data_IF_305521397047
#
_entry.id   IF_305521397047
#
_cell.length_a   1.000
_cell.length_b   1.000
_cell.length_c   1.000
_cell.angle_alpha   90.00
_cell.angle_beta   90.00
_cell.angle_gamma   90.00
#
_symmetry.space_group_name_H-M   'P 1'
#
loop_
_entity.id
_entity.type
_entity.pdbx_description
1 polymer ?
#
# COMPACT_ATOMS: atom_id res chain seq x y z
N UNK A 1 -11.93 10.33 19.69
CA UNK A 1 -11.98 8.91 18.92
C UNK A 1 -13.30 9.84 18.57
N UNK A 2 -13.29 9.76 17.20
CA UNK A 2 -14.47 9.90 15.79
C UNK A 2 -14.78 8.65 15.72
N UNK A 3 -16.45 8.46 15.65
CA UNK A 3 -16.66 7.37 15.27
C UNK A 3 -17.87 7.62 14.62
N UNK A 4 -18.43 6.81 13.06
CA UNK A 4 -20.03 7.17 12.67
C UNK A 4 -20.31 8.59 12.00
N UNK A 5 -19.00 9.46 11.89
CA UNK A 5 -18.76 10.44 11.43
C UNK A 5 -18.93 10.77 9.75
N UNK A 6 -19.89 11.81 9.38
CA UNK A 6 -19.85 12.22 7.92
C UNK A 6 -19.03 13.24 7.93
N UNK A 7 -17.88 13.51 7.49
CA UNK A 7 -16.89 15.14 6.65
C UNK A 7 -17.28 15.01 5.57
N UNK A 8 -18.16 15.95 5.49
CA UNK A 8 -18.62 16.66 4.48
C UNK A 8 -18.59 18.08 3.33
N UNK A 9 -18.49 18.06 1.76
CA UNK A 9 -18.12 19.66 1.68
C UNK A 9 -17.50 20.63 2.38
N UNK A 10 -16.24 20.27 2.88
CA UNK A 10 -15.19 21.22 3.67
C UNK A 10 -14.22 21.34 3.10
N UNK A 11 -14.04 22.14 1.95
CA UNK A 11 -13.38 23.26 1.63
C UNK A 11 -11.65 23.44 1.91
N UNK A 12 -11.20 22.33 2.50
CA UNK A 12 -9.84 22.66 3.07
C UNK A 12 -9.25 21.07 3.54
N UNK A 13 -8.51 20.90 4.59
CA UNK A 13 -8.36 19.39 5.52
C UNK A 13 -10.06 19.10 6.12
N UNK A 14 -10.11 18.01 6.63
CA UNK A 14 -11.60 17.71 6.66
C UNK A 14 -11.03 17.30 7.98
N UNK A 15 -9.55 16.12 8.24
CA UNK A 15 -9.49 16.04 9.66
C UNK A 15 -7.68 15.80 10.15
N UNK A 16 -7.57 16.65 10.90
CA UNK A 16 -6.17 16.66 11.28
C UNK A 16 -6.03 16.09 12.67
N UNK A 17 -5.32 15.19 12.91
CA UNK A 17 -5.06 15.10 14.50
C UNK A 17 -3.62 15.03 14.92
N UNK A 18 -3.30 15.32 15.21
CA UNK A 18 -2.29 16.17 15.91
C UNK A 18 -1.61 15.53 17.94
N UNK A 19 -0.34 15.51 17.18
CA UNK A 19 0.25 15.04 18.70
C UNK A 19 -0.79 14.56 19.82
N UNK A 20 -1.32 13.24 19.08
CA UNK A 20 -2.54 12.75 19.99
C UNK A 20 -2.18 11.29 20.15
N UNK A 21 -1.54 10.24 21.15
CA UNK A 21 -1.62 9.22 20.61
C UNK A 21 -2.65 8.50 20.75
N UNK A 22 -2.44 6.78 20.37
CA UNK A 22 -3.96 5.98 20.52
C UNK A 22 -5.44 6.48 20.08
N UNK A 23 -5.30 7.31 19.60
CA UNK A 23 -6.65 8.02 18.68
C UNK A 23 -7.39 7.21 17.95
N UNK A 24 -8.53 6.95 17.49
CA UNK A 24 -9.71 6.57 16.82
C UNK A 24 -10.49 7.04 15.64
N UNK A 25 -10.29 6.91 14.64
CA UNK A 25 -11.06 7.09 13.77
C UNK A 25 -12.09 6.04 13.03
N UNK A 26 -13.19 5.78 13.04
CA UNK A 26 -13.62 4.37 12.69
C UNK A 26 -14.92 4.45 12.42
N UNK A 27 -15.86 3.78 11.30
CA UNK A 27 -16.90 3.90 10.22
C UNK A 27 -17.53 5.60 10.20
N UNK A 28 -16.30 6.01 9.88
CA UNK A 28 -16.26 7.87 9.23
C UNK A 28 -16.43 7.62 7.58
N UNK A 29 -17.47 8.85 6.92
CA UNK A 29 -17.10 9.24 5.63
C UNK A 29 -16.91 10.38 5.24
N UNK A 30 -16.06 10.21 4.25
CA UNK A 30 -15.42 12.24 4.18
C UNK A 30 -15.54 11.79 2.68
N UNK A 31 -16.14 12.92 2.13
CA UNK A 31 -17.00 13.30 0.54
C UNK A 31 -17.15 14.80 0.35
N UNK A 32 -16.39 15.01 -1.07
CA UNK A 32 -16.85 16.44 -1.44
C UNK A 32 -15.74 17.29 -0.61
N UNK A 33 -14.38 16.81 -0.27
CA UNK A 33 -13.25 17.67 0.24
C UNK A 33 -12.18 17.95 -0.63
N UNK A 34 -12.07 19.35 -0.15
CA UNK A 34 -11.21 20.22 -0.97
C UNK A 34 -11.88 20.87 -2.61
N UNK A 35 -12.80 20.41 -3.03
CA UNK A 35 -13.08 20.83 -4.07
C UNK A 35 -12.79 21.96 -4.69
N UNK A 36 -12.50 22.95 -3.95
CA UNK A 36 -11.65 24.19 -4.74
C UNK A 36 -10.06 23.94 -5.60
N UNK A 37 -9.70 22.78 -5.04
CA UNK A 37 -8.55 21.83 -5.70
C UNK A 37 -7.43 22.49 -5.26
N UNK A 38 -7.01 23.25 -3.68
CA UNK A 38 -6.31 23.79 -3.04
C UNK A 38 -5.11 23.09 -2.42
N UNK A 39 -4.37 22.74 -1.73
CA UNK A 39 -3.40 21.67 -1.28
C UNK A 39 -4.13 20.91 -0.04
N UNK A 40 -4.63 20.09 -0.17
CA UNK A 40 -5.08 19.38 1.58
C UNK A 40 -5.06 17.83 0.80
N UNK A 41 -5.31 17.50 2.58
CA UNK A 41 -6.13 15.64 2.47
C UNK A 41 -7.11 15.79 3.14
N UNK A 42 -7.81 14.49 2.91
CA UNK A 42 -8.72 14.10 3.75
C UNK A 42 -8.29 13.72 5.16
N UNK A 43 -7.43 13.16 5.64
CA UNK A 43 -7.39 12.47 6.99
C UNK A 43 -5.76 12.78 6.99
N UNK A 44 -5.13 13.28 8.10
CA UNK A 44 -3.78 13.22 7.84
C UNK A 44 -3.86 13.50 9.97
N UNK A 45 -2.52 12.50 10.39
CA UNK A 45 -2.00 12.31 11.81
C UNK A 45 -0.52 13.42 11.41
N UNK A 46 -0.46 14.36 12.45
CA UNK A 46 0.50 14.81 12.71
C UNK A 46 1.35 14.41 14.21
N UNK A 47 2.43 13.82 14.12
CA UNK A 47 3.06 13.14 15.54
C UNK A 47 1.95 12.70 16.20
N UNK A 48 0.90 12.14 15.79
CA UNK A 48 0.18 11.47 16.59
C UNK A 48 -0.04 9.83 16.04
N UNK A 49 0.75 9.30 17.32
CA UNK A 49 1.06 7.98 16.80
C UNK A 49 0.14 6.55 17.77
N UNK A 50 -0.06 5.35 17.15
CA UNK A 50 -0.68 4.24 17.58
C UNK A 50 -2.37 4.81 17.29
N UNK A 51 -3.01 5.84 15.64
CA UNK A 51 -4.03 5.84 15.30
C UNK A 51 -4.47 4.67 15.16
N UNK A 52 -5.95 4.44 15.22
CA UNK A 52 -6.55 3.29 14.75
C UNK A 52 -7.87 3.84 13.36
N UNK A 53 -7.40 3.77 12.54
CA UNK A 53 -7.64 4.07 11.22
C UNK A 53 -8.36 3.21 10.20
N UNK A 54 -10.22 3.16 10.83
CA UNK A 54 -10.43 1.55 10.36
C UNK A 54 -11.74 2.16 9.54
N UNK A 55 -12.48 1.07 8.88
CA UNK A 55 -13.73 1.04 7.87
C UNK A 55 -14.54 2.59 7.73
N UNK A 56 -13.49 3.50 6.87
CA UNK A 56 -13.44 4.56 6.72
C UNK A 56 -13.25 4.63 5.25
N UNK A 57 -14.60 5.65 4.32
CA UNK A 57 -14.66 5.65 2.92
C UNK A 57 -14.34 7.03 2.79
N UNK A 58 -13.19 7.23 2.02
CA UNK A 58 -12.82 8.81 1.54
C UNK A 58 -13.26 8.82 -0.30
N UNK A 59 -14.26 9.45 -0.59
CA UNK A 59 -14.74 9.38 -2.26
C UNK A 59 -15.14 10.85 -2.30
N UNK A 60 -15.39 10.65 -4.01
CA UNK A 60 -15.10 12.31 -4.49
C UNK A 60 -14.50 13.23 -4.12
N UNK A 61 -13.66 13.21 -3.86
CA UNK A 61 -12.22 14.05 -3.57
C UNK A 61 -11.15 15.10 -4.46
N UNK A 62 -10.76 16.25 -4.50
CA UNK A 62 -10.01 16.82 -5.00
C UNK A 62 -8.50 17.09 -4.59
N UNK A 63 -8.89 16.77 -3.18
CA UNK A 63 -7.64 16.75 -2.09
C UNK A 63 -6.37 15.76 -2.63
N UNK A 64 -4.84 16.53 -2.50
CA UNK A 64 -3.92 15.97 -2.79
C UNK A 64 -3.17 14.98 -2.06
N UNK A 65 -4.19 13.98 -1.24
CA UNK A 65 -4.25 12.84 -1.12
C UNK A 65 -5.55 12.42 0.01
N UNK A 66 -5.66 10.60 -0.24
CA UNK A 66 -6.52 10.64 0.95
C UNK A 66 -6.26 10.53 2.70
N UNK A 67 -5.11 9.74 2.88
CA UNK A 67 -4.03 9.29 4.20
C UNK A 67 -2.90 9.66 3.92
N UNK A 68 -2.87 10.76 4.97
CA UNK A 68 -1.60 11.15 5.40
C UNK A 68 -0.93 10.47 7.02
N UNK A 69 -0.71 8.68 7.38
CA UNK A 69 -0.81 8.44 8.55
C UNK A 69 1.18 8.88 9.31
N UNK A 70 1.19 8.82 10.42
CA UNK A 70 2.13 9.20 11.26
C UNK A 70 2.41 7.52 11.23
N UNK A 71 3.82 7.45 12.63
CA UNK A 71 4.49 5.99 12.99
C UNK A 71 3.46 5.83 13.82
N UNK A 72 3.83 4.18 13.37
CA UNK A 72 3.03 3.43 13.91
C UNK A 72 1.14 3.30 14.00
N UNK A 73 0.71 4.00 13.04
CA UNK A 73 -0.31 3.89 12.77
C UNK A 73 -1.74 3.19 11.95
N UNK A 74 -2.48 2.58 11.89
CA UNK A 74 -3.15 1.53 11.52
C UNK A 74 -3.98 1.66 10.59
N UNK A 75 -3.70 1.59 9.29
CA UNK A 75 -5.04 1.90 8.08
C UNK A 75 -5.84 0.38 7.68
N UNK A 76 -7.23 0.14 8.27
CA UNK A 76 -7.59 -1.04 7.95
C UNK A 76 -8.74 -1.12 7.59
N UNK A 77 -9.38 -1.87 6.81
CA UNK A 77 -10.63 -1.74 6.06
C UNK A 77 -11.22 -0.44 5.43
N UNK A 78 -9.92 0.26 5.19
CA UNK A 78 -10.45 1.70 4.58
C UNK A 78 -10.72 1.36 2.73
N UNK A 79 -11.79 2.56 2.59
CA UNK A 79 -11.71 2.42 0.82
C UNK A 79 -11.26 4.19 0.83
N UNK A 80 -10.57 4.57 -0.51
CA UNK A 80 -10.21 5.47 -1.32
C UNK A 80 -10.75 5.19 -2.69
N UNK A 81 -12.03 6.17 -2.79
CA UNK A 81 -11.89 5.94 -4.25
C UNK A 81 -12.59 7.56 -4.68
N UNK A 82 -12.68 7.45 -6.21
CA UNK A 82 -12.79 8.80 -6.98
C UNK A 82 -12.56 9.74 -6.70
N UNK A 83 -11.07 10.20 -6.91
CA UNK A 83 -9.67 10.93 -6.26
C UNK A 83 -9.57 11.80 -7.58
N UNK A 84 -10.19 13.16 -7.87
CA UNK A 84 -9.87 14.43 -8.82
C UNK A 84 -8.54 14.92 -9.11
N UNK A 85 -7.88 15.11 -8.31
CA UNK A 85 -6.80 15.61 -8.09
C UNK A 85 -5.92 15.28 -9.27
N UNK A 86 -4.87 16.11 -9.42
CA UNK A 86 -3.86 16.21 -10.63
C UNK A 86 -2.29 16.86 -9.86
N UNK A 87 -2.20 16.36 -8.95
CA UNK A 87 -1.58 16.58 -8.11
C UNK A 87 -0.34 15.85 -7.99
N UNK A 88 1.10 15.98 -7.39
CA UNK A 88 1.81 14.72 -7.04
C UNK A 88 1.14 14.34 -5.87
N UNK A 89 0.66 13.47 -5.29
CA UNK A 89 0.11 12.91 -4.46
C UNK A 89 -0.43 11.47 -4.47
N UNK A 90 -1.13 10.95 -3.65
CA UNK A 90 -1.56 9.24 -3.63
C UNK A 90 -2.75 9.24 -2.93
N UNK A 91 -4.04 8.50 -2.97
CA UNK A 91 -4.59 8.01 -1.83
C UNK A 91 -3.81 7.33 -0.42
N UNK A 92 -3.27 6.85 -0.65
CA UNK A 92 -1.92 6.55 1.16
C UNK A 92 -0.83 7.11 0.51
N UNK A 93 -0.92 7.88 1.17
CA UNK A 93 0.95 8.43 1.15
C UNK A 93 1.55 8.52 2.48
N UNK A 94 2.41 8.05 2.31
CA UNK A 94 3.58 7.91 3.70
C UNK A 94 4.43 8.09 3.53
N UNK A 95 4.80 9.50 3.98
CA UNK A 95 6.50 10.39 4.19
C UNK A 95 7.80 9.68 4.92
N UNK A 96 8.92 10.03 4.14
CA UNK A 96 10.50 9.22 4.40
C UNK A 96 10.33 9.39 6.04
N UNK A 97 9.66 10.76 7.11
CA UNK A 97 9.77 9.62 8.71
C UNK A 97 9.07 9.16 9.43
N UNK A 98 8.25 8.44 8.43
CA UNK A 98 7.15 7.69 9.29
C UNK A 98 7.39 6.34 9.23
N UNK A 99 7.65 5.54 10.44
CA UNK A 99 8.07 4.26 10.73
C UNK A 99 7.15 3.46 11.14
N UNK A 100 6.99 1.87 10.73
CA UNK A 100 6.22 0.85 11.13
C UNK A 100 4.37 1.45 10.92
N UNK A 101 4.02 2.13 10.12
CA UNK A 101 2.47 2.25 9.88
C UNK A 101 2.23 1.10 9.08
N UNK A 102 1.18 0.58 9.96
CA UNK A 102 0.67 -0.69 8.77
C UNK A 102 -1.04 -0.21 8.14
N UNK A 103 -0.72 -1.21 6.75
CA UNK A 103 -1.95 -0.95 5.85
C UNK A 103 -2.53 -2.30 5.76
N UNK A 104 -3.82 -2.33 6.09
CA UNK A 104 -4.46 -3.76 5.65
C UNK A 104 -5.37 -3.37 4.90
N UNK A 105 -6.37 -4.52 4.38
CA UNK A 105 -7.57 -4.95 4.13
C UNK A 105 -8.63 -3.69 3.30
N UNK A 106 -7.38 -3.03 2.37
CA UNK A 106 -7.85 -1.49 2.24
C UNK A 106 -7.68 -1.48 0.50
N UNK A 107 -8.71 -0.65 -0.03
CA UNK A 107 -8.80 -0.43 -1.09
C UNK A 107 -8.48 1.26 -1.55
N UNK A 108 -7.86 1.08 -2.48
CA UNK A 108 -7.82 2.57 -3.53
C UNK A 108 -7.93 2.39 -4.90
N UNK A 109 -8.87 3.17 -5.08
CA UNK A 109 -9.28 3.45 -6.78
C UNK A 109 -9.86 4.43 -7.09
N UNK A 110 -10.08 4.20 -8.73
CA UNK A 110 -10.80 5.62 -9.48
C UNK A 110 -9.66 6.76 -9.39
N UNK A 111 -8.59 6.65 -9.12
CA UNK A 111 -7.71 7.78 -8.44
C UNK A 111 -6.84 8.23 -10.23
N UNK A 112 -6.74 8.27 -11.09
CA UNK A 112 -6.34 8.26 -12.57
C UNK A 112 -5.02 9.03 -12.45
N UNK A 113 -5.03 10.00 -11.97
CA UNK A 113 -3.83 10.94 -11.87
C UNK A 113 -3.20 11.35 -10.92
N UNK A 114 -3.02 10.50 -9.58
CA UNK A 114 -2.83 10.20 -8.69
C UNK A 114 -2.34 9.17 -8.34
N UNK A 115 -1.04 8.36 -7.71
CA UNK A 115 -0.60 7.70 -6.98
C UNK A 115 -1.88 6.71 -6.42
N UNK A 116 -1.74 5.51 -6.34
CA UNK A 116 -2.98 4.51 -5.24
C UNK A 116 -2.19 4.44 -4.09
N UNK A 117 -1.05 4.04 -3.53
CA UNK A 117 -0.63 3.76 -2.76
C UNK A 117 0.85 4.07 -2.35
N UNK A 118 1.81 5.06 -2.01
CA UNK A 118 2.61 5.64 -2.37
C UNK A 118 3.86 5.64 -0.64
N UNK A 119 4.83 5.19 -0.79
CA UNK A 119 5.80 5.75 0.29
C UNK A 119 7.01 6.92 -0.03
N UNK A 120 6.67 7.68 0.40
CA UNK A 120 7.62 8.84 -0.56
C UNK A 120 8.75 9.12 0.23
N UNK A 121 9.08 9.98 -0.43
CA UNK A 121 10.54 10.48 0.34
C UNK A 121 11.85 10.47 -0.60
N UNK A 122 12.91 11.33 -0.37
CA UNK A 122 14.39 11.38 -1.07
C UNK A 122 15.26 11.55 0.39
N UNK A 123 15.38 10.81 1.14
CA UNK A 123 15.34 8.94 1.16
C UNK A 123 13.87 9.02 1.43
N UNK A 124 13.46 7.54 1.01
CA UNK A 124 12.29 7.12 1.22
C UNK A 124 12.05 6.39 2.35
N UNK A 125 11.35 6.08 3.49
CA UNK A 125 11.20 5.75 4.74
C UNK A 125 11.86 4.17 4.87
N UNK A 126 11.26 3.52 6.03
CA UNK A 126 11.93 2.12 6.29
C UNK A 126 10.86 1.66 7.31
N UNK A 127 10.77 0.31 7.36
CA UNK A 127 9.55 -0.65 8.42
C UNK A 127 8.39 -0.70 8.36
N UNK A 128 7.76 -0.78 6.67
CA UNK A 128 6.76 -0.12 6.60
C UNK A 128 5.77 -1.38 6.03
N UNK A 129 4.64 -1.66 6.58
CA UNK A 129 3.89 -2.84 6.13
C UNK A 129 2.69 -3.02 5.82
N UNK A 130 2.55 -2.95 4.45
CA UNK A 130 1.47 -3.37 3.61
C UNK A 130 0.65 -5.06 3.31
N UNK A 131 -0.10 -5.30 3.47
CA UNK A 131 -1.65 -6.46 3.46
C UNK A 131 -2.83 -6.75 2.79
N UNK A 132 -2.81 -7.37 2.01
CA UNK A 132 -4.36 -8.49 0.79
C UNK A 132 -4.62 -6.40 1.26
N UNK A 133 -4.17 -5.68 0.26
CA UNK A 133 -4.26 -3.88 -0.52
C UNK A 133 -4.82 -4.43 -1.76
N UNK A 134 -5.62 -3.59 -2.21
CA UNK A 134 -5.84 -3.16 -3.93
C UNK A 134 -5.23 -1.93 -3.97
N UNK A 135 -4.62 -1.41 -5.25
CA UNK A 135 -4.68 -0.27 -5.90
C UNK A 135 -5.08 -0.54 -7.67
N UNK A 136 -6.15 0.43 -7.63
CA UNK A 136 -6.52 -0.24 -9.56
C UNK A 136 -7.38 1.22 -9.71
N UNK A 137 -6.76 0.90 -11.59
CA UNK A 137 -7.17 2.66 -11.86
C UNK A 137 -6.95 3.75 -11.34
N UNK A 138 -5.30 3.47 -10.96
CA UNK A 138 -4.98 5.22 -10.50
C UNK A 138 -3.60 5.92 -11.40
N UNK A 139 -2.74 6.73 -10.93
CA UNK A 139 -1.27 7.01 -11.74
C UNK A 139 -0.27 5.59 -11.76
N UNK A 140 -0.39 5.30 -10.58
CA UNK A 140 0.28 4.12 -10.26
C UNK A 140 -0.20 2.73 -9.20
N UNK A 141 -0.32 2.19 -9.22
CA UNK A 141 -1.15 1.02 -8.21
C UNK A 141 -0.48 1.26 -7.06
N UNK A 142 1.10 1.06 -7.20
CA UNK A 142 2.02 1.12 -5.57
C UNK A 142 3.22 1.98 -6.27
N UNK A 143 3.55 2.78 -5.28
CA UNK A 143 4.84 3.00 -5.24
C UNK A 143 5.55 3.15 -4.22
N UNK A 144 6.48 2.04 -3.87
CA UNK A 144 7.03 1.91 -2.62
C UNK A 144 8.68 2.08 -2.54
N UNK A 145 8.66 3.49 -2.24
CA UNK A 145 10.46 3.95 -2.22
C UNK A 145 10.41 3.29 -0.83
N UNK A 146 12.03 3.20 -0.98
CA UNK A 146 12.47 3.07 0.79
C UNK A 146 13.02 1.62 0.76
N UNK A 147 13.16 1.00 1.98
CA UNK A 147 13.81 0.13 2.33
C UNK A 147 13.06 -1.00 3.44
N UNK A 148 13.22 -2.28 3.56
CA UNK A 148 12.90 -2.77 5.07
C UNK A 148 11.24 -3.20 4.84
N UNK A 149 10.59 -2.95 4.04
CA UNK A 149 9.23 -3.43 4.06
C UNK A 149 8.58 -4.65 3.67
N UNK A 150 7.43 -5.14 4.26
CA UNK A 150 6.97 -5.69 4.45
C UNK A 150 5.63 -5.61 3.41
N UNK A 151 5.69 -6.27 2.06
CA UNK A 151 4.69 -6.16 1.24
C UNK A 151 3.95 -7.45 0.46
N UNK A 152 3.18 -7.79 1.06
CA UNK A 152 2.47 -9.17 0.79
C UNK A 152 1.05 -8.98 0.20
N UNK A 153 0.45 -9.91 -0.39
CA UNK A 153 -1.24 -9.95 -0.62
C UNK A 153 -1.18 -8.50 -1.04
N UNK A 154 -0.46 -8.25 -2.08
CA UNK A 154 -1.08 -7.01 -2.49
C UNK A 154 -1.58 -7.44 -4.30
N UNK A 155 -2.55 -6.26 -4.76
CA UNK A 155 -3.12 -6.48 -5.92
C UNK A 155 -3.02 -5.41 -6.87
N UNK A 156 -2.40 -4.88 -7.90
CA UNK A 156 -2.35 -3.38 -8.70
C UNK A 156 -2.97 -4.19 -9.82
N UNK A 157 -3.83 -3.23 -10.44
CA UNK A 157 -4.15 -3.49 -11.68
C UNK A 157 -4.69 -2.43 -12.81
N UNK A 158 -4.54 -2.61 -13.79
CA UNK A 158 -5.22 -1.12 -14.68
C UNK A 158 -4.76 0.21 -14.51
N UNK A 159 -3.29 0.20 -14.08
CA UNK A 159 -2.79 1.59 -13.53
C UNK A 159 -2.61 2.37 -15.25
N UNK A 160 -2.31 3.85 -14.96
CA UNK A 160 -1.73 4.44 -16.14
C UNK A 160 -0.54 4.72 -15.96
N UNK A 161 0.18 3.82 -15.49
CA UNK A 161 1.82 3.83 -15.52
C UNK A 161 1.61 1.87 -15.11
N UNK A 162 3.15 1.54 -14.00
CA UNK A 162 3.23 0.81 -13.32
C UNK A 162 1.90 0.25 -12.19
N UNK A 163 1.67 -0.91 -12.19
CA UNK A 163 0.74 -1.31 -11.43
C UNK A 163 1.61 -1.47 -10.02
N UNK A 164 2.83 -2.09 -9.88
CA UNK A 164 3.15 -2.23 -8.33
C UNK A 164 4.95 -1.53 -9.01
N UNK A 165 5.81 -0.82 -7.78
CA UNK A 165 6.79 -0.49 -8.26
C UNK A 165 7.14 -0.54 -6.82
N UNK A 166 8.33 -1.66 -6.93
CA UNK A 166 9.22 -1.29 -5.47
C UNK A 166 10.42 -1.02 -6.35
N UNK A 167 11.23 0.34 -6.01
CA UNK A 167 12.53 0.99 -7.01
C UNK A 167 13.49 0.25 -6.24
N UNK A 168 14.33 0.26 -6.99
CA UNK A 168 16.25 0.23 -6.25
C UNK A 168 16.52 1.53 -6.06
N UNK A 169 16.14 2.87 -5.89
CA UNK A 169 16.55 3.85 -5.47
C UNK A 169 15.61 4.80 -4.78
N UNK A 170 16.21 6.08 -4.55
CA UNK A 170 15.67 6.68 -3.01
C UNK A 170 16.02 6.41 -2.12
N UNK A 171 17.02 5.54 -1.78
CA UNK A 171 17.10 4.64 -0.20
C UNK A 171 19.00 4.85 -0.31
N UNK A 172 19.58 5.60 0.38
CA UNK A 172 20.76 6.07 0.80
C UNK A 172 21.54 5.18 1.49
N UNK A 173 21.03 3.71 2.04
CA UNK A 173 21.47 3.05 3.25
C UNK A 173 21.36 4.04 4.95
N UNK A 174 22.38 3.22 5.36
CA UNK A 174 22.17 3.29 6.90
C UNK A 174 23.49 4.05 7.59
N UNK A 175 23.28 5.09 8.17
CA UNK A 175 24.81 5.91 8.19
C UNK A 175 25.20 6.24 10.26
N UNK A 176 26.34 5.61 10.19
CA UNK A 176 26.90 5.46 11.35
C UNK A 176 26.91 6.77 11.69
N UNK A 177 26.53 7.24 12.78
CA UNK A 177 26.33 8.72 13.38
C UNK A 177 27.80 9.31 13.97
N UNK A 178 28.85 8.72 14.25
CA UNK A 178 29.76 8.75 14.93
C UNK A 178 30.87 8.58 13.86
N UNK A 179 31.15 8.32 12.66
CA UNK A 179 32.39 7.53 11.76
C UNK A 179 31.80 8.21 10.42
N UNK A 180 30.38 8.66 9.86
CA UNK A 180 29.96 8.68 9.23
C UNK A 180 30.07 7.60 8.33
N UNK A 181 30.28 6.54 8.25
CA UNK A 181 30.36 4.91 7.32
C UNK A 181 28.84 4.82 6.48
N UNK A 182 28.66 4.74 5.87
CA UNK A 182 27.47 3.83 5.10
C UNK A 182 27.06 2.75 4.91
N UNK A 183 26.03 1.90 4.93
CA UNK A 183 26.47 0.47 4.88
C UNK A 183 24.40 0.21 4.62
N UNK A 184 24.30 -0.97 3.58
CA UNK A 184 22.72 -1.20 3.28
C UNK A 184 22.34 -2.42 4.84
N UNK A 185 23.15 -2.62 5.86
CA UNK A 185 22.85 -3.81 6.24
C UNK A 185 21.89 -2.96 7.78
N UNK A 186 20.63 -3.35 7.50
CA UNK A 186 19.53 -3.06 8.72
C UNK A 186 20.34 -3.30 10.23
N UNK A 187 21.40 -4.18 10.08
CA UNK A 187 21.27 -4.92 11.96
C UNK A 187 22.30 -4.10 12.67
N UNK A 188 23.05 -3.27 12.08
CA UNK A 188 23.73 -2.46 12.78
C UNK A 188 23.14 -1.12 13.37
N UNK A 189 21.73 -0.95 13.31
CA UNK A 189 21.17 0.21 14.03
C UNK A 189 21.28 0.92 13.73
N UNK A 190 21.86 1.77 12.14
CA UNK A 190 22.05 3.08 12.30
C UNK A 190 20.77 3.77 11.33
N UNK A 191 20.91 4.95 11.87
CA UNK A 191 19.27 5.87 11.42
C UNK A 191 19.29 6.07 9.94
N UNK A 192 18.61 5.92 8.76
CA UNK A 192 18.71 6.36 7.33
C UNK A 192 19.55 7.64 7.21
N UNK A 193 20.28 6.76 6.47
CA UNK A 193 21.59 8.31 5.71
C UNK A 193 21.14 9.55 5.09
N UNK A 194 21.65 10.80 5.57
CA UNK A 194 20.73 11.56 4.78
C UNK A 194 20.69 11.74 2.92
N UNK A 195 20.00 12.66 2.59
CA UNK A 195 19.84 12.67 1.47
C UNK A 195 21.21 13.38 0.72
N UNK A 196 21.94 12.06 0.18
CA UNK A 196 23.21 12.22 -0.85
C UNK A 196 24.57 11.94 -0.06
N UNK A 197 24.39 11.23 1.03
CA UNK A 197 25.38 11.00 1.82
C UNK A 197 25.54 9.45 1.71
N UNK A 198 24.66 8.85 0.80
CA UNK A 198 25.13 7.23 0.52
C UNK A 198 24.93 6.62 -0.51
N UNK A 199 24.13 5.60 -1.27
CA UNK A 199 23.96 5.11 -2.30
C UNK A 199 23.00 5.45 -3.05
N UNK A 200 22.83 6.15 -3.54
CA UNK A 200 21.53 6.28 -4.80
C UNK A 200 21.58 4.83 -5.32
N UNK A 201 20.78 3.82 -5.22
CA UNK A 201 20.78 2.66 -5.81
C UNK A 201 20.38 1.51 -4.98
N UNK A 202 20.08 1.33 -3.60
CA UNK A 202 20.12 0.73 -2.28
C UNK A 202 18.62 0.27 -1.72
N UNK A 203 17.21 0.98 -2.71
CA UNK A 203 16.40 0.87 -2.33
C UNK A 203 15.80 -0.80 -2.13
N UNK A 204 15.04 -0.98 -1.42
CA UNK A 204 14.12 -2.07 -1.29
C UNK A 204 14.80 -3.66 -1.42
N UNK A 205 16.41 -3.46 -0.97
CA UNK A 205 17.28 -4.13 -1.21
C UNK A 205 16.69 -5.45 0.36
N UNK A 206 16.34 -5.17 1.14
CA UNK A 206 15.31 -6.03 2.53
C UNK A 206 14.52 -5.89 2.60
N UNK A 207 13.62 -5.38 1.58
CA UNK A 207 12.44 -5.74 1.66
C UNK A 207 11.78 -6.97 1.30
N UNK A 208 10.77 -7.23 2.02
CA UNK A 208 10.11 -8.79 1.68
C UNK A 208 8.94 -8.27 1.05
N UNK A 209 8.92 -8.56 -0.46
CA UNK A 209 7.12 -8.71 -1.33
C UNK A 209 6.80 -10.55 -1.41
N UNK A 210 5.88 -10.64 -0.97
CA UNK A 210 5.31 -12.04 -1.41
C UNK A 210 3.80 -12.10 -2.25
N UNK A 211 3.14 -12.90 -2.29
CA UNK A 211 2.06 -13.62 -2.99
C UNK A 211 1.47 -12.23 -3.90
N UNK A 212 1.95 -11.76 -4.46
CA UNK A 212 1.36 -10.05 -5.23
C UNK A 212 1.17 -10.46 -6.02
N UNK A 213 -0.14 -9.36 -7.01
CA UNK A 213 -0.09 -9.76 -8.56
C UNK A 213 -0.34 -8.20 -9.30
N UNK A 214 0.17 -8.43 -10.35
CA UNK A 214 0.03 -6.73 -11.24
C UNK A 214 -0.10 -7.08 -12.30
N UNK A 215 -0.56 -6.84 -13.33
CA UNK A 215 0.16 -6.58 -15.09
C UNK A 215 1.24 -6.30 -14.99
N UNK A 216 1.58 -5.15 -14.49
CA UNK A 216 3.25 -4.32 -14.93
C UNK A 216 3.75 -3.81 -13.63
N UNK A 217 4.87 -4.64 -13.58
CA UNK A 217 5.92 -4.07 -12.28
C UNK A 217 6.59 -2.93 -13.15
N UNK A 218 7.33 -2.22 -12.51
CA UNK A 218 8.27 -0.82 -12.59
C UNK A 218 9.84 -2.29 -12.82
N UNK A 219 10.21 -2.25 -14.06
CA UNK A 219 11.14 -2.72 -14.01
C UNK A 219 12.41 -2.59 -15.11
N UNK A 220 12.38 -0.91 -15.31
CA UNK A 220 13.63 0.15 -15.77
C UNK A 220 14.35 -0.65 -15.61
N UNK A 221 14.85 -1.46 -14.75
CA UNK A 221 16.47 -2.11 -13.78
C UNK A 221 16.19 -3.47 -13.75
N UNK A 222 16.90 -4.59 -14.11
CA UNK A 222 16.59 -5.91 -13.48
C UNK A 222 16.51 -5.99 -11.42
N UNK A 223 17.44 -5.11 -11.28
CA UNK A 223 17.18 -4.73 -9.92
C UNK A 223 16.02 -4.96 -8.91
N UNK A 224 14.84 -4.48 -9.80
CA UNK A 224 14.01 -3.98 -8.72
C UNK A 224 12.99 -5.32 -8.20
N UNK A 225 11.97 -5.32 -7.53
CA UNK A 225 12.10 -6.33 -6.80
C UNK A 225 10.52 -6.62 -8.02
N UNK A 226 10.08 -8.14 -8.25
CA UNK A 226 9.48 -8.10 -9.24
C UNK A 226 10.23 -8.34 -10.60
N UNK A 227 11.10 -8.29 -11.00
CA UNK A 227 11.42 -8.32 -12.16
C UNK A 227 12.01 -9.57 -12.55
N UNK A 228 12.35 -10.21 -12.22
CA UNK A 228 13.28 -11.72 -12.21
C UNK A 228 11.85 -12.71 -11.99
N UNK A 229 12.37 -13.68 -12.83
CA UNK A 229 11.11 -14.87 -12.91
C UNK A 229 11.63 -15.89 -11.87
N UNK A 230 12.92 -15.88 -11.50
CA UNK A 230 13.26 -17.05 -10.35
C UNK A 230 12.80 -16.31 -9.13
N UNK A 231 12.61 -14.95 -8.93
CA UNK A 231 12.63 -14.21 -7.70
C UNK A 231 10.76 -14.10 -7.75
N UNK A 232 10.25 -14.20 -9.16
CA UNK A 232 8.99 -14.40 -9.05
C UNK A 232 8.73 -15.67 -8.57
N UNK A 233 9.12 -16.55 -8.87
CA UNK A 233 8.74 -18.34 -8.71
C UNK A 233 8.72 -18.32 -7.16
N UNK A 234 10.22 -17.53 -6.47
CA UNK A 234 10.26 -18.13 -4.90
C UNK A 234 9.62 -17.57 -4.14
N UNK A 235 8.72 -16.39 -4.45
CA UNK A 235 8.21 -15.33 -3.66
C UNK A 235 6.79 -15.30 -4.03
N UNK A 236 6.38 -16.21 -4.98
CA UNK A 236 4.85 -15.74 -5.26
C UNK A 236 4.12 -14.70 -6.26
N UNK A 237 5.23 -14.56 -7.26
CA UNK A 237 4.77 -13.02 -7.75
C UNK A 237 4.33 -13.36 -9.25
N UNK A 238 3.05 -12.62 -9.16
CA UNK A 238 1.86 -13.37 -10.56
C UNK A 238 2.54 -11.73 -11.14
N UNK A 239 2.94 -11.67 -12.54
CA UNK A 239 3.70 -10.80 -12.91
C UNK A 239 3.13 -10.70 -14.67
N UNK A 240 2.25 -10.53 -14.56
CA UNK A 240 1.41 -10.55 -16.45
C UNK A 240 2.46 -10.23 -17.21
N UNK A 241 3.10 -8.99 -17.56
CA UNK A 241 3.71 -9.35 -18.88
C UNK A 241 5.12 -9.83 -19.09
N UNK A 242 5.49 -10.41 -17.77
CA UNK A 242 6.97 -11.54 -18.13
C UNK A 242 5.86 -12.72 -18.41
N UNK A 243 5.17 -13.00 -17.88
CA UNK A 243 3.95 -14.50 -18.33
C UNK A 243 3.86 -14.19 -19.64
N UNK A 244 4.36 -13.45 -20.76
CA UNK A 244 4.01 -13.28 -22.56
C UNK A 244 3.06 -12.48 -22.39
N UNK A 245 2.55 -11.35 -21.33
CA UNK A 245 1.84 -10.41 -21.84
C UNK A 245 0.30 -11.24 -21.06
N UNK A 246 0.25 -11.97 -19.98
CA UNK A 246 -1.02 -12.68 -19.68
C UNK A 246 -1.40 -11.17 -18.81
N UNK A 247 -2.95 -11.18 -19.05
CA UNK A 247 -3.71 -9.84 -18.61
C UNK A 247 -4.39 -10.47 -17.07
N UNK A 248 -4.24 -10.02 -16.38
CA UNK A 248 -4.58 -10.50 -14.45
C UNK A 248 -6.11 -10.37 -14.95
N UNK A 249 -7.18 -9.99 -15.37
CA UNK A 249 -8.42 -9.72 -15.03
C UNK A 249 -8.60 -11.27 -15.65
N UNK A 250 -7.84 -11.94 -15.93
CA UNK A 250 -8.49 -12.82 -16.76
C UNK A 250 -8.46 -14.25 -15.99
N UNK A 251 -7.88 -13.62 -14.79
CA UNK A 251 -7.81 -14.90 -13.37
C UNK A 251 -8.42 -14.81 -12.16
N UNK A 252 -9.50 -12.80 -12.28
CA UNK A 252 -10.39 -12.77 -11.60
C UNK A 252 -11.69 -13.37 -11.61
N UNK A 253 -12.80 -13.22 -10.40
CA UNK A 253 -14.17 -13.69 -10.81
C UNK A 253 -14.79 -12.82 -12.15
N UNK A 254 -15.19 -11.55 -11.19
CA UNK A 254 -15.61 -10.54 -12.16
C UNK A 254 -15.35 -9.11 -11.77
N UNK A 255 -14.22 -8.71 -12.00
CA UNK A 255 -13.15 -7.46 -11.77
C UNK A 255 -14.41 -6.06 -12.08
N UNK A 256 -15.00 -6.26 -13.43
CA UNK A 256 -15.96 -5.10 -13.37
C UNK A 256 -17.61 -4.98 -12.86
N UNK A 257 -17.36 -5.98 -11.88
CA UNK A 257 -18.50 -5.91 -10.77
C UNK A 257 -17.77 -5.89 -9.30
N UNK A 258 -16.50 -5.25 -9.10
CA UNK A 258 -15.66 -5.41 -8.45
C UNK A 258 -15.48 -6.57 -6.93
N UNK A 259 -15.64 -7.92 -8.26
CA UNK A 259 -15.03 -9.06 -7.03
C UNK A 259 -13.79 -9.34 -7.81
N UNK A 260 -12.95 -9.18 -6.98
CA UNK A 260 -11.22 -9.34 -6.77
C UNK A 260 -10.53 -10.54 -6.38
N UNK A 261 -11.74 -11.19 -5.95
CA UNK A 261 -11.38 -12.89 -5.63
C UNK A 261 -10.90 -13.36 -6.86
N UNK A 262 -9.67 -14.22 -6.87
CA UNK A 262 -9.61 -15.35 -7.92
C UNK A 262 -10.94 -16.00 -8.88
N UNK A 263 -11.08 -16.12 -10.20
CA UNK A 263 -11.55 -17.41 -10.43
C UNK A 263 -11.84 -18.87 -10.15
N UNK A 264 -12.33 -19.37 -10.38
CA UNK A 264 -12.62 -20.94 -10.50
C UNK A 264 -11.43 -21.31 -11.73
N UNK A 265 -10.55 -22.30 -11.16
CA UNK A 265 -9.21 -22.96 -11.83
C UNK A 265 -8.17 -21.62 -12.56
N UNK A 266 -8.23 -20.11 -11.67
CA UNK A 266 -7.56 -19.12 -12.12
C UNK A 266 -5.85 -19.83 -11.60
N UNK A 267 -4.82 -19.47 -11.95
CA UNK A 267 -3.28 -19.58 -11.82
C UNK A 267 -3.05 -19.23 -10.50
N UNK A 268 -4.02 -18.54 -9.89
CA UNK A 268 -3.67 -17.79 -8.62
C UNK A 268 -3.71 -18.24 -7.37
N UNK A 269 -4.57 -19.51 -7.54
CA UNK A 269 -5.15 -20.74 -6.38
C UNK A 269 -4.18 -21.28 -6.25
N UNK A 270 -3.98 -21.48 -4.47
CA UNK A 270 -2.59 -21.77 -3.78
C UNK A 270 -1.72 -22.35 -4.61
N UNK A 271 -1.10 -20.63 -5.01
CA UNK A 271 -0.05 -20.24 -5.28
C UNK A 271 1.21 -19.33 -4.35
N UNK A 272 0.95 -19.44 -3.66
CA UNK A 272 1.21 -18.20 -2.73
C UNK A 272 2.12 -19.18 -1.73
N UNK A 273 2.68 -18.61 -0.52
CA UNK A 273 3.58 -19.11 0.38
C UNK A 273 3.16 -18.70 1.99
N UNK A 274 3.15 -19.58 3.17
CA UNK A 274 2.29 -19.08 3.95
C UNK A 274 3.74 -17.75 4.88
N UNK A 275 3.23 -16.98 5.01
CA UNK A 275 4.04 -15.82 5.76
C UNK A 275 3.32 -15.20 7.07
N UNK A 276 4.17 -15.42 8.19
CA UNK A 276 3.54 -15.51 10.12
C UNK A 276 2.67 -14.54 10.25
N UNK A 277 2.41 -14.61 10.71
CA UNK A 277 1.63 -13.74 11.41
C UNK A 277 0.24 -12.52 10.21
N UNK A 278 0.31 -13.24 8.98
CA UNK A 278 -0.33 -12.43 7.86
C UNK A 278 -1.17 -13.60 7.63
N UNK A 279 -1.42 -14.55 6.74
CA UNK A 279 -2.20 -15.77 6.32
C UNK A 279 -2.17 -17.07 6.98
N UNK A 280 -1.37 -17.10 8.21
CA UNK A 280 -1.55 -18.93 8.64
C UNK A 280 -2.32 -19.20 10.31
N UNK A 281 -3.25 -18.17 10.00
CA UNK A 281 -4.15 -18.32 11.56
C UNK A 281 -3.78 -17.56 12.71
N UNK A 282 -2.59 -17.26 12.80
CA UNK A 282 -1.85 -17.17 13.99
C UNK A 282 -1.93 -16.22 14.31
N UNK A 283 -2.00 -15.31 15.40
CA UNK A 283 -2.05 -13.76 16.40
C UNK A 283 -3.31 -13.06 15.17
N UNK A 284 -4.29 -13.39 15.49
CA UNK A 284 -5.38 -13.15 14.36
C UNK A 284 -5.21 -12.93 13.29
N UNK A 285 -4.22 -13.39 12.63
CA UNK A 285 -4.48 -13.45 11.11
C UNK A 285 -5.77 -13.92 10.68
N UNK A 286 -6.29 -13.73 9.39
CA UNK A 286 -6.54 -14.69 8.47
C UNK A 286 -5.94 -15.81 7.81
N UNK A 287 -6.43 -17.14 8.31
CA UNK A 287 -6.02 -18.49 7.45
C UNK A 287 -6.57 -18.62 5.67
N UNK A 288 -5.16 -18.96 5.23
CA UNK A 288 -5.44 -19.39 4.01
C UNK A 288 -6.74 -20.26 3.26
N UNK A 289 -7.47 -20.52 2.26
CA UNK A 289 -8.08 -21.57 2.24
C UNK A 289 -7.76 -22.22 0.97
N UNK A 290 -7.44 -23.67 1.39
CA UNK A 290 -6.61 -24.76 0.52
C UNK A 290 -5.66 -25.50 1.10
N UNK A 291 -4.92 -25.97 -0.24
CA UNK A 291 -3.51 -26.76 0.49
C UNK A 291 -2.17 -25.19 0.67
N UNK A 292 -2.53 -24.11 0.02
CA UNK A 292 -1.49 -22.77 0.15
C UNK A 292 -2.40 -21.87 0.45
N UNK A 293 -1.82 -20.24 0.90
CA UNK A 293 -1.98 -19.02 0.46
C UNK A 293 -2.73 -18.87 -0.62
N UNK A 294 -3.90 -18.49 -1.84
CA UNK A 294 -3.91 -17.32 -3.02
C UNK A 294 -3.20 -16.41 -2.91
N UNK A 295 -2.17 -16.09 -4.50
CA UNK A 295 -1.49 -15.06 -4.64
C UNK A 295 -2.13 -13.69 -4.62
N UNK A 296 -2.44 -13.02 -4.75
CA UNK A 296 -2.75 -11.79 -4.00
C UNK A 296 -4.02 -11.31 -3.36
N UNK A 297 -4.79 -10.33 -3.23
CA UNK A 297 -5.72 -9.80 -1.75
C UNK A 297 -6.28 -10.61 -1.41
N UNK A 298 -7.28 -11.42 -2.14
CA UNK A 298 -8.19 -12.60 -1.58
C UNK A 298 -8.08 -14.09 -2.10
N UNK A 299 -8.31 -14.78 -0.98
CA UNK A 299 -8.52 -16.16 -1.21
C UNK A 299 -10.17 -16.56 -2.03
N UNK A 300 -9.75 -17.48 -2.72
CA UNK A 300 -10.75 -18.58 -3.41
C UNK A 300 -11.68 -19.28 -2.82
N UNK A 301 -12.67 -19.60 -2.76
CA UNK A 301 -13.34 -20.45 -2.16
C UNK A 301 -13.66 -19.94 -0.81
N UNK A 302 -13.19 -18.81 -0.23
CA UNK A 302 -13.16 -18.19 1.15
C UNK A 302 -14.97 -17.77 1.40
N UNK A 303 -15.05 -18.10 2.60
CA UNK A 303 -16.85 -17.10 2.63
C UNK A 303 -16.64 -16.15 3.50
N UNK A 304 -15.72 -16.23 3.82
CA UNK A 304 -15.29 -14.71 4.27
C UNK A 304 -14.17 -14.08 3.87
N UNK A 305 -14.96 -13.11 3.07
CA UNK A 305 -13.95 -11.82 2.42
C UNK A 305 -14.69 -10.35 2.78
N UNK A 306 -13.58 -9.73 3.23
CA UNK A 306 -13.72 -8.06 3.41
C UNK A 306 -14.09 -7.60 1.85
N UNK A 307 -14.73 -6.34 2.39
CA UNK A 307 -15.31 -5.07 1.36
C UNK A 307 -14.95 -3.95 2.54
N UNK A 308 -13.84 -3.08 1.97
CA UNK A 308 -13.78 -2.15 2.80
C UNK A 308 -14.58 -0.77 3.16
N UNK A 309 -14.42 0.18 3.73
CA UNK A 309 -15.12 1.34 3.82
C UNK A 309 -16.21 1.70 4.97
N UNK A 310 -16.86 2.85 4.73
CA UNK A 310 -17.62 3.38 5.58
C UNK A 310 -18.81 2.46 5.69
N UNK A 311 -19.61 1.71 6.46
CA UNK A 311 -20.47 1.06 7.00
C UNK A 311 -21.76 1.59 7.09
N UNK A 312 -22.70 2.61 6.51
CA UNK A 312 -23.90 2.94 7.04
C UNK A 312 -24.37 2.21 8.24
N UNK A 313 -24.96 2.60 9.02
CA UNK A 313 -26.15 2.48 10.15
C UNK A 313 -27.68 1.39 9.41
#
# INVERSE_FOLDING_TARGET
VFRNCIFEYIDSEALIIRGSNYGTVENCYFHHINWSGGESVALRTQHAQYTNMRYITIDQNTSGGGFYPSHYNLIDHCLVSNVYSRRDAAGIQINTGMNEPVIRNTWVMDAPHINGIRFDGNPGGVLRKIHHTLSIRTSRGYRLKGDQHQVHHILGMSSGRQDISLPDYKFYGYQNPETGEVSSDPSLGWPIAPTGVGFNGNGNVNTVHRNSIGDEYECDRPTFLGCDEEQNTEYSLWHGYLRGNEKLIYELSNPEHYDYRPRKGSSLVDAGVVVEGINDGQDGSQMYVGDAPDIGTYEYGDNVYFIPGYRPP
#
